data_IF_396176008410
#
_entry.id   IF_396176008410
#
_cell.length_a   1.000
_cell.length_b   1.000
_cell.length_c   1.000
_cell.angle_alpha   90.00
_cell.angle_beta   90.00
_cell.angle_gamma   90.00
#
_symmetry.space_group_name_H-M   'P 1'
#
loop_
_entity.id
_entity.type
_entity.pdbx_description
1 polymer ?
#
# COMPACT_ATOMS: atom_id res chain seq x y z
N UNK A 1 13.69 -20.11 56.82
CA UNK A 1 13.19 -19.98 55.65
C UNK A 1 12.70 -21.29 54.93
N UNK A 2 11.13 -20.80 54.34
CA UNK A 2 10.63 -22.53 54.07
C UNK A 2 10.99 -22.32 52.58
N UNK A 3 10.67 -23.50 52.41
CA UNK A 3 10.67 -24.11 50.73
C UNK A 3 9.75 -23.35 49.93
N UNK A 4 9.01 -22.96 50.33
CA UNK A 4 7.88 -22.32 49.63
C UNK A 4 8.26 -20.96 49.25
N UNK A 5 8.91 -20.46 49.93
CA UNK A 5 9.89 -18.68 49.59
C UNK A 5 10.65 -19.23 48.48
N UNK A 6 11.53 -20.14 48.46
CA UNK A 6 12.85 -20.65 47.74
C UNK A 6 12.41 -20.80 46.22
N UNK A 7 11.12 -21.55 46.69
CA UNK A 7 10.48 -21.83 45.07
C UNK A 7 9.90 -20.85 44.42
N UNK A 8 9.25 -19.77 45.42
CA UNK A 8 8.79 -18.49 44.82
C UNK A 8 10.15 -17.85 43.84
N UNK A 9 10.62 -16.95 44.54
CA UNK A 9 12.24 -16.53 44.18
C UNK A 9 12.47 -17.42 43.10
N UNK A 10 12.68 -18.78 42.97
CA UNK A 10 13.74 -19.63 41.32
C UNK A 10 12.16 -19.06 40.20
N UNK A 11 10.81 -19.22 40.80
CA UNK A 11 9.98 -18.96 39.65
C UNK A 11 10.45 -17.08 39.15
N UNK A 12 10.70 -16.87 39.91
CA UNK A 12 10.65 -15.65 39.80
C UNK A 12 12.08 -15.02 38.62
N UNK A 13 12.85 -15.54 39.11
CA UNK A 13 14.57 -15.73 38.79
C UNK A 13 14.58 -16.52 37.25
N UNK A 14 13.75 -17.32 37.41
CA UNK A 14 13.13 -18.00 35.91
C UNK A 14 12.63 -17.27 34.71
N UNK A 15 11.59 -16.96 35.23
CA UNK A 15 10.57 -15.83 34.45
C UNK A 15 11.45 -14.50 33.79
N UNK A 16 12.51 -13.62 35.00
CA UNK A 16 12.92 -12.61 34.59
C UNK A 16 13.66 -13.48 33.38
N UNK A 17 14.79 -14.13 33.49
CA UNK A 17 15.96 -14.86 32.44
C UNK A 17 15.61 -15.60 31.33
N UNK A 18 14.29 -15.88 31.30
CA UNK A 18 13.36 -16.15 30.23
C UNK A 18 13.37 -15.05 29.24
N UNK A 19 12.27 -13.93 29.90
CA UNK A 19 11.82 -12.49 29.27
C UNK A 19 13.22 -12.10 28.63
N UNK A 20 14.00 -12.41 29.29
CA UNK A 20 15.53 -11.36 28.67
C UNK A 20 16.50 -11.80 27.38
N UNK A 21 15.94 -13.48 27.32
CA UNK A 21 16.20 -14.49 26.60
C UNK A 21 16.20 -14.10 25.18
N UNK A 22 14.28 -13.72 25.68
CA UNK A 22 13.35 -13.60 24.48
C UNK A 22 13.37 -12.17 24.17
N UNK A 23 13.63 -11.38 24.73
CA UNK A 23 14.27 -9.59 24.31
C UNK A 23 15.25 -9.42 23.60
N UNK A 24 16.39 -10.30 23.76
CA UNK A 24 17.47 -10.29 23.22
C UNK A 24 17.45 -11.11 21.40
N UNK A 25 16.34 -12.09 21.18
CA UNK A 25 16.40 -12.53 20.09
C UNK A 25 16.38 -11.52 19.45
N UNK A 26 17.09 -11.22 17.85
CA UNK A 26 16.30 -10.48 16.88
C UNK A 26 15.62 -10.78 16.34
N UNK A 27 14.31 -9.57 16.16
CA UNK A 27 13.15 -9.70 15.84
C UNK A 27 13.06 -10.37 14.50
N UNK A 28 12.41 -11.21 14.26
CA UNK A 28 12.50 -11.37 12.41
C UNK A 28 12.00 -10.01 11.79
N UNK A 29 12.83 -9.50 10.74
CA UNK A 29 11.99 -8.68 10.22
C UNK A 29 10.85 -9.19 9.48
N UNK A 30 9.81 -8.63 9.29
CA UNK A 30 8.60 -9.33 8.50
C UNK A 30 9.07 -8.69 6.82
N UNK A 31 8.69 -10.07 6.15
CA UNK A 31 9.11 -10.02 5.05
C UNK A 31 8.32 -8.94 4.51
N UNK A 32 8.38 -8.34 3.32
CA UNK A 32 7.93 -7.19 2.32
C UNK A 32 6.93 -7.55 1.40
N UNK A 33 5.71 -8.40 2.05
CA UNK A 33 5.05 -9.13 0.91
C UNK A 33 4.99 -8.30 -0.78
N UNK A 34 4.45 -7.51 0.00
CA UNK A 34 3.89 -6.03 -1.15
C UNK A 34 4.98 -5.89 -1.82
N UNK A 35 6.25 -5.69 -1.77
CA UNK A 35 7.35 -5.47 -2.41
C UNK A 35 7.91 -6.70 -2.95
N UNK A 36 7.79 -7.94 -3.10
CA UNK A 36 7.95 -9.65 -3.68
C UNK A 36 6.66 -9.23 -4.73
N UNK A 37 5.56 -8.75 -4.39
CA UNK A 37 4.22 -8.73 -5.74
C UNK A 37 4.43 -8.03 -6.20
N UNK A 38 4.81 -6.92 -6.08
CA UNK A 38 5.05 -5.38 -6.97
C UNK A 38 5.99 -5.71 -7.99
N UNK A 39 7.34 -7.18 -7.61
CA UNK A 39 8.35 -7.08 -8.20
C UNK A 39 7.63 -8.22 -9.55
N UNK A 40 6.21 -9.27 -8.90
CA UNK A 40 5.79 -10.04 -9.80
C UNK A 40 5.03 -9.25 -10.68
N UNK A 41 4.56 -8.61 -10.14
CA UNK A 41 3.51 -7.78 -11.22
C UNK A 41 3.92 -6.62 -12.07
N UNK A 42 5.29 -6.37 -12.37
CA UNK A 42 6.08 -5.70 -12.65
C UNK A 42 6.59 -6.73 -14.08
N UNK A 43 6.92 -7.72 -13.88
CA UNK A 43 7.60 -8.71 -14.41
C UNK A 43 6.57 -9.64 -15.90
N UNK A 44 5.08 -9.50 -14.93
CA UNK A 44 4.21 -9.80 -16.15
C UNK A 44 3.94 -8.80 -16.75
N UNK A 45 3.80 -7.60 -16.26
CA UNK A 45 3.18 -6.27 -17.56
C UNK A 45 4.27 -6.01 -18.48
N UNK A 46 5.59 -6.22 -18.18
CA UNK A 46 6.72 -6.52 -19.03
C UNK A 46 6.22 -7.82 -19.93
N UNK A 47 5.89 -8.80 -19.46
CA UNK A 47 5.63 -9.88 -20.35
C UNK A 47 4.59 -9.86 -21.47
N UNK A 48 3.68 -8.80 -20.93
CA UNK A 48 2.69 -8.04 -21.62
C UNK A 48 2.64 -7.09 -22.40
N UNK A 49 3.83 -6.87 -22.96
CA UNK A 49 4.47 -5.62 -23.69
C UNK A 49 4.18 -3.91 -22.88
N UNK A 50 4.46 -3.89 -21.57
CA UNK A 50 3.87 -2.78 -20.86
C UNK A 50 5.52 -2.32 -20.99
N UNK A 51 5.35 -0.75 -20.82
CA UNK A 51 6.37 -0.03 -20.34
C UNK A 51 6.56 0.30 -19.19
N UNK A 52 7.15 -0.49 -17.91
CA UNK A 52 6.81 0.19 -16.34
C UNK A 52 8.02 0.10 -15.68
N UNK A 53 7.74 1.15 -14.42
CA UNK A 53 8.79 1.11 -13.75
C UNK A 53 8.16 1.38 -11.82
N UNK A 54 9.10 1.12 -11.04
CA UNK A 54 8.77 1.40 -9.78
C UNK A 54 8.93 2.51 -9.30
N UNK A 55 7.85 3.12 -8.97
CA UNK A 55 7.94 4.80 -8.24
C UNK A 55 8.52 4.29 -6.46
N UNK A 56 9.32 4.87 -5.86
CA UNK A 56 9.99 4.64 -4.70
C UNK A 56 9.70 6.18 -4.10
N UNK A 57 8.74 6.42 -3.27
CA UNK A 57 8.30 7.20 -2.56
C UNK A 57 9.18 7.46 -0.71
N UNK A 58 10.60 6.90 -1.40
CA UNK A 58 11.41 7.43 0.25
C UNK A 58 12.19 8.63 0.37
N UNK A 59 11.46 9.13 1.55
CA UNK A 59 12.78 10.19 2.11
C UNK A 59 14.25 9.83 1.94
N UNK A 60 14.77 10.87 1.69
CA UNK A 60 16.23 10.87 1.17
C UNK A 60 16.90 11.86 2.82
N UNK A 61 17.58 11.36 3.56
CA UNK A 61 18.55 11.98 4.36
C UNK A 61 19.69 13.22 3.74
N UNK A 62 19.85 13.94 3.89
CA UNK A 62 20.75 14.52 3.65
C UNK A 62 21.54 15.34 5.21
N UNK A 63 22.99 14.84 4.53
CA UNK A 63 23.90 15.18 5.54
C UNK A 63 24.40 16.50 5.81
N UNK A 64 23.87 17.50 4.87
CA UNK A 64 24.68 18.74 4.69
C UNK A 64 23.60 19.67 5.64
N UNK A 65 22.08 19.28 5.25
CA UNK A 65 20.80 19.59 5.65
C UNK A 65 21.15 19.25 7.31
N UNK A 66 21.80 18.28 7.71
CA UNK A 66 21.30 17.81 8.82
C UNK A 66 19.29 16.90 8.68
N UNK A 67 18.55 16.38 8.09
CA UNK A 67 17.83 16.60 8.20
C UNK A 67 17.39 15.28 6.60
N UNK A 68 16.08 14.66 7.05
CA UNK A 68 15.35 13.96 5.81
C UNK A 68 15.22 15.00 4.99
N UNK A 69 14.78 15.10 3.71
CA UNK A 69 14.29 15.67 2.50
C UNK A 69 12.73 14.71 2.58
N UNK A 70 12.28 15.50 2.54
CA UNK A 70 10.15 15.03 1.99
C UNK A 70 10.93 14.31 0.94
N UNK A 71 10.27 13.47 0.33
CA UNK A 71 9.87 12.46 -1.00
C UNK A 71 9.35 13.69 -2.29
N UNK A 72 10.03 13.52 -3.16
CA UNK A 72 9.80 14.52 -4.76
C UNK A 72 8.47 14.18 -5.37
N UNK A 73 8.59 12.68 -4.52
CA UNK A 73 7.19 11.72 -5.16
C UNK A 73 6.00 12.62 -4.66
N UNK A 74 4.84 12.98 -5.42
CA UNK A 74 3.25 13.05 -5.41
C UNK A 74 2.83 12.11 -4.21
N UNK A 75 2.42 12.33 -3.32
CA UNK A 75 1.92 12.06 -2.43
C UNK A 75 0.11 11.63 -2.75
N UNK A 76 0.49 10.02 -2.84
CA UNK A 76 -0.55 9.39 -3.06
C UNK A 76 -0.26 8.92 -4.29
N UNK A 77 0.72 8.80 -5.23
CA UNK A 77 1.44 8.34 -6.75
C UNK A 77 1.41 6.73 -6.24
N UNK A 78 0.95 5.73 -7.30
CA UNK A 78 0.96 4.88 -7.46
C UNK A 78 2.59 4.38 -7.47
N UNK A 79 2.68 2.64 -6.50
CA UNK A 79 3.90 2.20 -6.52
C UNK A 79 4.42 1.59 -8.03
N UNK A 80 3.82 1.75 -9.28
CA UNK A 80 4.20 0.93 -10.49
C UNK A 80 3.47 2.50 -11.37
N UNK A 81 4.07 3.00 -12.32
CA UNK A 81 3.87 3.67 -12.94
C UNK A 81 4.31 3.13 -14.97
N UNK A 82 3.62 3.61 -16.03
CA UNK A 82 3.97 3.13 -17.13
C UNK A 82 3.39 3.77 -18.45
N UNK A 83 3.06 2.42 -19.35
CA UNK A 83 2.70 3.11 -20.30
C UNK A 83 2.17 1.42 -21.01
N UNK A 84 0.98 1.19 -21.50
CA UNK A 84 0.20 0.16 -21.99
C UNK A 84 0.91 0.10 -23.35
N UNK A 85 0.78 -1.39 -24.18
CA UNK A 85 1.21 -1.45 -24.87
C UNK A 85 0.32 -0.49 -26.33
N UNK A 86 -0.97 -0.23 -26.33
CA UNK A 86 -1.80 1.32 -27.01
C UNK A 86 -1.44 2.28 -26.83
N UNK A 87 -0.63 2.77 -25.97
CA UNK A 87 0.14 3.81 -25.56
C UNK A 87 -0.78 4.67 -24.24
N UNK A 88 -1.69 3.86 -23.73
CA UNK A 88 -2.14 4.93 -22.49
C UNK A 88 -1.23 4.86 -21.08
N UNK A 89 -1.59 5.76 -20.26
CA UNK A 89 -0.77 5.89 -19.22
C UNK A 89 -0.97 4.94 -17.99
N UNK A 90 -0.32 4.15 -17.52
CA UNK A 90 -0.13 3.01 -16.13
C UNK A 90 -0.01 3.52 -15.37
N UNK A 91 -0.90 3.16 -13.93
CA UNK A 91 -0.93 3.41 -12.76
C UNK A 91 -0.90 2.07 -11.81
N UNK A 92 -0.54 1.48 -11.53
CA UNK A 92 -1.12 -0.02 -10.40
C UNK A 92 -0.76 0.69 -9.02
N UNK A 93 -1.50 0.67 -8.07
CA UNK A 93 -1.29 0.29 -6.60
C UNK A 93 -1.26 -1.08 -6.38
N UNK A 94 -0.55 -0.98 -5.74
CA UNK A 94 -0.34 -2.40 -4.86
C UNK A 94 -0.50 -2.66 -3.66
N UNK A 95 -1.20 -3.66 -3.75
CA UNK A 95 -1.89 -3.98 -1.61
C UNK A 95 -1.23 -5.30 -1.62
N UNK A 96 -0.59 -5.66 -0.26
CA UNK A 96 -0.95 -7.12 0.25
C UNK A 96 -2.27 -7.53 -0.13
N UNK A 97 -1.93 -9.25 -0.47
CA UNK A 97 -3.42 -9.83 -0.35
C UNK A 97 -4.17 -9.93 0.41
N UNK A 98 -5.04 -9.69 -0.26
CA UNK A 98 -6.78 -9.41 0.59
C UNK A 98 -6.97 -8.13 1.34
N UNK A 99 -5.89 -7.06 0.92
CA UNK A 99 -5.88 -5.59 1.47
C UNK A 99 -6.15 -4.58 0.44
N UNK A 100 -6.44 -4.93 -0.69
CA UNK A 100 -7.35 -3.55 -1.61
C UNK A 100 -7.90 -2.90 -1.00
N UNK A 101 -8.94 -3.23 -0.13
CA UNK A 101 -9.61 -2.04 0.69
C UNK A 101 -8.95 -1.29 2.05
N UNK A 102 -7.75 -1.25 2.38
CA UNK A 102 -6.53 -0.39 2.45
C UNK A 102 -6.35 0.76 1.66
N UNK A 103 -6.70 0.70 0.46
CA UNK A 103 -6.41 1.57 -0.47
C UNK A 103 -6.72 3.25 0.33
N UNK A 104 -5.99 4.13 0.00
CA UNK A 104 -6.02 5.71 0.95
C UNK A 104 -6.51 6.37 -0.13
N UNK A 105 -7.46 7.65 0.66
CA UNK A 105 -7.64 8.62 -0.13
C UNK A 105 -7.37 9.39 -1.21
N UNK A 106 -5.58 9.44 -0.82
CA UNK A 106 -4.78 10.40 -1.55
C UNK A 106 -4.64 9.13 -3.18
N UNK A 107 -4.44 7.92 -3.11
CA UNK A 107 -4.39 6.76 -3.92
C UNK A 107 -5.15 6.85 -4.56
N UNK A 108 -6.66 6.77 -4.06
CA UNK A 108 -8.03 6.90 -5.17
C UNK A 108 -7.93 7.93 -5.33
N UNK A 109 -7.53 9.29 -5.33
CA UNK A 109 -7.91 10.68 -6.15
C UNK A 109 -6.67 10.57 -7.24
N UNK A 110 -5.62 10.13 -6.82
CA UNK A 110 -4.42 9.52 -8.28
C UNK A 110 -5.12 8.95 -9.20
N UNK A 111 -5.53 7.15 -8.61
CA UNK A 111 -5.98 6.71 -9.65
C UNK A 111 -7.08 7.24 -10.60
N UNK A 112 -8.00 7.61 -9.91
CA UNK A 112 -9.57 8.31 -10.52
C UNK A 112 -9.44 9.65 -11.25
N UNK A 113 -7.75 9.94 -10.94
CA UNK A 113 -7.37 11.11 -12.10
C UNK A 113 -6.99 10.46 -13.14
N UNK A 114 -5.93 9.42 -13.16
CA UNK A 114 -5.58 8.97 -14.25
C UNK A 114 -6.86 7.92 -15.10
N UNK A 115 -7.76 7.54 -14.62
CA UNK A 115 -8.53 7.17 -14.99
C UNK A 115 -9.75 7.98 -16.26
N UNK A 116 -9.93 9.44 -15.20
CA UNK A 116 -10.78 10.70 -16.32
C UNK A 116 -9.82 11.47 -16.85
N UNK A 117 -8.60 11.02 -17.32
CA UNK A 117 -8.10 10.94 -18.49
C UNK A 117 -7.68 10.23 -19.31
N UNK A 118 -8.02 8.93 -19.12
CA UNK A 118 -8.18 8.23 -20.12
C UNK A 118 -6.85 6.79 -20.34
N UNK A 119 -6.12 7.03 -18.66
CA UNK A 119 -5.48 6.10 -18.60
C UNK A 119 -6.05 4.73 -18.07
N UNK A 120 -5.42 3.26 -17.87
CA UNK A 120 -5.38 2.34 -17.07
C UNK A 120 -4.79 2.57 -15.58
N UNK A 121 -5.65 2.84 -14.34
CA UNK A 121 -5.60 2.95 -13.52
C UNK A 121 -6.15 1.79 -12.70
N UNK A 122 -5.74 0.79 -11.60
CA UNK A 122 -6.13 0.14 -11.21
C UNK A 122 -5.45 -0.30 -9.93
N UNK A 123 -5.94 -0.62 -8.73
CA UNK A 123 -5.33 -1.23 -7.29
C UNK A 123 -5.68 -2.61 -7.18
N UNK A 124 -4.63 -3.68 -6.96
CA UNK A 124 -4.71 -4.72 -7.05
C UNK A 124 -3.67 -5.55 -5.86
N UNK A 125 -3.55 -6.63 -5.46
CA UNK A 125 -3.27 -7.92 -4.47
C UNK A 125 -3.13 -8.98 -4.98
N UNK A 126 -2.81 -9.07 -6.20
CA UNK A 126 -2.76 -10.41 -6.85
C UNK A 126 -2.34 -10.20 -8.50
N UNK A 127 -1.63 -11.01 -9.01
CA UNK A 127 -1.17 -10.95 -10.33
C UNK A 127 -2.75 -11.50 -11.30
N UNK A 128 -3.41 -12.30 -10.38
CA UNK A 128 -4.68 -12.80 -10.83
C UNK A 128 -5.90 -12.27 -11.15
N UNK A 129 -5.65 -11.03 -10.33
CA UNK A 129 -6.57 -9.94 -10.58
C UNK A 129 -5.95 -8.90 -11.66
N UNK A 130 -5.12 -8.38 -11.75
CA UNK A 130 -4.39 -7.36 -12.56
C UNK A 130 -4.66 -8.01 -13.89
N UNK A 131 -4.67 -9.78 -13.95
CA UNK A 131 -4.66 -10.09 -15.41
C UNK A 131 -5.87 -10.27 -16.11
N UNK A 132 -7.01 -10.28 -15.13
CA UNK A 132 -8.32 -10.64 -15.44
C UNK A 132 -9.11 -9.05 -15.40
N UNK A 133 -8.78 -7.97 -14.98
CA UNK A 133 -8.99 -6.79 -15.22
C UNK A 133 -8.28 -6.22 -16.30
N UNK A 134 -6.96 -6.42 -17.09
CA UNK A 134 -6.35 -5.84 -17.90
C UNK A 134 -7.25 -6.28 -19.37
N UNK A 135 -7.42 -7.97 -19.06
CA UNK A 135 -8.36 -8.36 -20.10
C UNK A 135 -9.69 -8.12 -20.63
N UNK A 136 -10.20 -7.78 -19.09
CA UNK A 136 -11.40 -7.36 -19.21
C UNK A 136 -11.52 -5.90 -20.09
N UNK A 137 -10.69 -5.06 -19.93
CA UNK A 137 -10.08 -3.27 -20.41
C UNK A 137 -10.19 -3.56 -21.72
N UNK A 138 -9.01 -4.55 -22.43
CA UNK A 138 -9.00 -4.82 -23.19
C UNK A 138 -9.88 -5.15 -24.22
N UNK A 139 -11.08 -6.11 -24.04
CA UNK A 139 -12.52 -6.49 -24.62
C UNK A 139 -13.32 -5.21 -24.21
N UNK A 140 -13.55 -3.70 -23.44
CA UNK A 140 -14.45 -3.09 -23.39
C UNK A 140 -14.04 -2.46 -23.97
N UNK A 141 -15.05 -1.62 -25.05
CA UNK A 141 -15.48 -0.42 -25.29
C UNK A 141 -14.88 0.96 -25.42
N UNK A 142 -13.72 0.98 -25.74
CA UNK A 142 -13.12 2.72 -25.53
C UNK A 142 -13.66 3.83 -25.05
N UNK A 143 -14.78 3.94 -24.90
CA UNK A 143 -15.95 4.83 -23.84
C UNK A 143 -16.24 4.45 -22.55
N UNK A 144 -16.19 3.33 -22.24
CA UNK A 144 -16.44 2.25 -21.35
C UNK A 144 -15.63 1.93 -20.32
N UNK A 145 -14.29 2.23 -20.70
CA UNK A 145 -12.99 1.38 -19.88
C UNK A 145 -12.74 2.09 -18.99
N UNK A 146 -12.75 3.59 -18.47
CA UNK A 146 -12.80 4.15 -17.41
C UNK A 146 -13.86 3.86 -16.86
N UNK A 147 -14.70 3.34 -16.98
CA UNK A 147 -16.60 3.21 -16.08
C UNK A 147 -15.87 1.95 -15.35
N UNK A 148 -15.65 0.93 -16.32
CA UNK A 148 -15.06 -0.56 -15.66
C UNK A 148 -14.10 -0.71 -14.74
N UNK A 149 -12.63 0.63 -14.81
CA UNK A 149 -11.98 0.50 -13.66
C UNK A 149 -12.34 0.88 -12.44
N UNK A 150 -13.18 1.99 -12.60
CA UNK A 150 -13.79 3.09 -11.52
C UNK A 150 -14.69 1.86 -10.83
N UNK A 151 -15.24 0.52 -11.20
CA UNK A 151 -16.36 0.58 -10.51
C UNK A 151 -15.35 -1.14 -9.94
N UNK A 152 -14.04 -1.41 -10.51
CA UNK A 152 -13.31 -2.21 -9.96
C UNK A 152 -12.15 -1.83 -8.74
N UNK A 153 -12.49 -0.11 -8.67
CA UNK A 153 -11.84 -0.09 -7.29
C UNK A 153 -12.40 -0.07 -6.08
N UNK A 154 -11.54 -0.92 -5.21
CA UNK A 154 -11.94 -0.38 -3.76
C UNK A 154 -13.33 0.73 -3.12
N UNK A 155 -14.35 0.07 -2.76
CA UNK A 155 -15.33 1.54 -2.48
C UNK A 155 -14.46 2.25 -1.22
N UNK A 156 -14.70 3.49 -1.19
CA UNK A 156 -13.97 4.89 -0.58
C UNK A 156 -14.56 4.04 1.21
N UNK A 157 -13.35 4.95 1.64
CA UNK A 157 -13.64 4.46 3.18
C UNK A 157 -14.67 5.81 3.53
N UNK A 158 -15.76 4.95 4.17
CA UNK A 158 -17.10 6.44 4.28
C UNK A 158 -15.91 7.21 5.76
N UNK A 159 -15.91 8.79 5.16
CA UNK A 159 -15.47 9.57 6.31
C UNK A 159 -15.84 9.79 7.60
N UNK A 160 -15.53 9.56 8.62
CA UNK A 160 -16.23 9.90 9.74
C UNK A 160 -16.14 11.16 9.63
N UNK A 161 -17.60 10.94 9.34
CA UNK A 161 -18.27 12.60 9.30
C UNK A 161 -17.62 13.59 10.56
N UNK A 162 -16.81 14.14 10.61
CA UNK A 162 -16.57 15.18 11.43
C UNK A 162 -17.67 16.22 11.02
N UNK A 163 -18.64 16.13 12.06
CA UNK A 163 -19.78 16.79 12.66
C UNK A 163 -19.22 17.55 13.56
N UNK A 164 -18.38 18.68 13.22
CA UNK A 164 -18.20 19.51 14.13
C UNK A 164 -18.78 20.59 14.34
N UNK A 165 -19.71 19.87 15.84
CA UNK A 165 -20.91 21.04 16.46
C UNK A 165 -20.04 22.61 16.53
N UNK A 166 -20.77 23.03 15.85
CA UNK A 166 -20.86 24.59 15.51
C UNK A 166 -21.80 25.05 17.00
N UNK A 167 -21.39 24.81 18.24
CA UNK A 167 -22.11 25.26 19.25
C UNK A 167 -21.53 26.72 19.57
N UNK A 168 -22.37 27.66 18.77
CA UNK A 168 -22.24 29.05 20.52
C UNK A 168 -21.26 30.27 20.04
N UNK A 169 -21.53 30.50 18.52
CA UNK A 169 -21.61 32.13 18.84
C UNK A 169 -23.06 32.85 18.55
N UNK A 170 -24.07 33.25 19.66
CA UNK A 170 -25.20 33.84 19.51
C UNK A 170 -24.53 35.02 20.83
N UNK A 171 -24.86 36.19 20.11
CA UNK A 171 -24.79 37.51 20.97
C UNK A 171 -25.14 37.59 22.58
#
# INVERSE_FOLDING_TARGET
>A
MTEDFKLRIQKSVLKHATRELAQNQPKRKNGKPERKLQAQMMSWLSSQGFFVFPLESKSVYSSVAGRYLDSQTRVGASDILGVTPQGYFLAVEVKARGRRSTLRDAQRIFLESVLSKGGFAVCSDSIEHLDKIYHSWLNTHPNSRARLLQIDLPPAKASASNETILFGVNE
#
